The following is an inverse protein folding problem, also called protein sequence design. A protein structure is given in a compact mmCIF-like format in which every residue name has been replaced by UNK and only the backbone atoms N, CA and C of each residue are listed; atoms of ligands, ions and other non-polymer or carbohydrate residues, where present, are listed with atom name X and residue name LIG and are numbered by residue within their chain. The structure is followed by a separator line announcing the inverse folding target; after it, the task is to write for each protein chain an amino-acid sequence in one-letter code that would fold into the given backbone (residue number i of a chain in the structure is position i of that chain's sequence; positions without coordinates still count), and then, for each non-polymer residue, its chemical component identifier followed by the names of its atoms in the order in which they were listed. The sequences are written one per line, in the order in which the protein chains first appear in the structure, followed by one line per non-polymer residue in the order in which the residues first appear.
data_IF_864703825385
#
_entry.id   IF_864703825385
#
_cell.length_a   1.000
_cell.length_b   1.000
_cell.length_c   1.000
_cell.angle_alpha   90.00
_cell.angle_beta   90.00
_cell.angle_gamma   90.00
#
_symmetry.space_group_name_H-M   'P 1'
#
loop_
_entity.id
_entity.type
_entity.pdbx_description
1 polymer ?
#
# COMPACT_ATOMS: atom_id res chain seq x y z
N UNK A 1 10.18 5.91 4.75
CA UNK A 1 9.47 5.04 4.17
C UNK A 1 9.78 3.21 3.41
N UNK A 2 9.73 2.59 4.06
CA UNK A 2 10.11 1.23 3.63
C UNK A 2 8.60 0.14 3.01
N UNK A 3 9.10 -0.06 1.05
CA UNK A 3 8.41 -0.71 0.52
C UNK A 3 9.33 -2.24 0.34
N UNK A 4 8.65 -3.11 0.92
CA UNK A 4 9.46 -4.03 1.56
C UNK A 4 9.25 -5.16 0.23
N UNK A 5 9.53 -4.31 -0.85
CA UNK A 5 9.25 -5.28 -2.42
C UNK A 5 10.01 -6.86 -2.77
N UNK A 6 8.87 -8.03 -3.06
CA UNK A 6 9.38 -9.03 -3.36
C UNK A 6 9.72 -9.41 -1.96
N UNK A 7 9.25 -9.22 -0.89
CA UNK A 7 9.76 -10.11 0.91
C UNK A 7 8.90 -11.35 0.75
N UNK A 8 9.98 -12.51 1.26
CA UNK A 8 8.97 -13.69 0.84
C UNK A 8 9.40 -14.47 -0.18
N UNK A 9 9.92 -13.68 -1.41
CA UNK A 9 10.03 -14.62 -2.53
C UNK A 9 11.51 -14.86 -2.87
N UNK A 10 11.96 -14.57 -1.82
CA UNK A 10 13.92 -15.11 -1.90
C UNK A 10 14.09 -14.29 -0.62
N UNK A 11 15.10 -15.42 0.20
CA UNK A 11 15.61 -15.31 1.24
C UNK A 11 16.27 -14.02 1.56
N UNK A 12 17.19 -13.74 0.07
CA UNK A 12 18.40 -12.05 0.64
C UNK A 12 16.62 -11.14 0.67
N UNK A 13 16.19 -10.76 -0.09
CA UNK A 13 14.92 -9.89 -0.13
C UNK A 13 14.12 -9.83 1.36
N UNK A 14 13.99 -10.91 1.90
CA UNK A 14 13.58 -10.95 3.32
C UNK A 14 14.20 -10.37 4.08
N UNK A 15 15.91 -11.21 4.04
CA UNK A 15 17.01 -10.76 4.97
C UNK A 15 16.95 -9.25 4.85
N UNK A 16 17.33 -8.47 3.55
CA UNK A 16 17.41 -6.82 3.68
C UNK A 16 15.97 -6.59 3.92
N UNK A 17 15.09 -6.41 3.85
CA UNK A 17 13.49 -6.22 4.70
C UNK A 17 13.35 -6.08 5.21
N UNK A 18 13.87 -6.83 6.40
CA UNK A 18 14.01 -7.38 8.09
C UNK A 18 15.13 -6.01 8.52
N UNK A 19 16.09 -6.20 8.04
CA UNK A 19 17.38 -4.95 8.29
C UNK A 19 16.56 -3.91 8.30
N UNK A 20 16.31 -3.80 6.74
CA UNK A 20 15.48 -2.45 6.65
C UNK A 20 14.52 -1.51 7.75
N UNK A 21 13.83 -2.63 8.18
CA UNK A 21 12.62 -2.32 9.08
C UNK A 21 12.73 -2.27 10.72
N UNK A 22 14.42 -2.72 10.60
CA UNK A 22 15.00 -2.43 12.24
C UNK A 22 15.35 -1.27 12.48
N UNK A 23 15.88 -0.06 11.40
CA UNK A 23 15.60 0.96 11.13
C UNK A 23 14.64 2.05 11.56
N UNK A 24 13.61 1.62 11.94
CA UNK A 24 12.15 1.75 11.98
C UNK A 24 11.81 3.19 11.56
N UNK A 25 11.26 2.74 10.18
CA UNK A 25 10.91 3.20 9.16
C UNK A 25 9.59 4.45 9.39
N UNK A 26 9.46 5.02 9.31
CA UNK A 26 7.76 6.11 9.72
C UNK A 26 7.01 5.04 9.17
N UNK A 27 6.71 4.69 8.05
CA UNK A 27 5.39 3.86 7.40
C UNK A 27 6.52 2.59 6.43
N UNK A 28 5.98 1.71 6.63
CA UNK A 28 6.10 0.34 6.05
C UNK A 28 4.59 0.05 5.02
N UNK A 29 4.77 -0.01 3.79
CA UNK A 29 3.71 -0.52 2.63
C UNK A 29 4.37 -1.61 2.06
N UNK A 30 3.29 -2.51 1.62
CA UNK A 30 3.50 -4.04 1.07
C UNK A 30 1.76 -3.98 0.63
N UNK A 31 2.17 -5.15 -0.27
CA UNK A 31 0.67 -6.23 0.16
C UNK A 31 0.51 -7.15 1.08
N UNK A 32 -0.30 -8.14 1.07
CA UNK A 32 -0.61 -9.03 2.40
C UNK A 32 0.64 -9.59 2.48
N UNK A 33 0.77 -10.55 1.45
CA UNK A 33 2.10 -11.35 1.50
C UNK A 33 3.40 -10.71 2.08
N UNK A 34 3.95 -9.83 1.50
CA UNK A 34 5.07 -9.32 1.86
C UNK A 34 4.88 -8.56 3.40
N UNK A 35 3.69 -8.44 4.12
CA UNK A 35 3.65 -8.03 5.33
C UNK A 35 3.51 -9.14 6.16
N UNK A 36 2.94 -10.56 5.83
CA UNK A 36 2.67 -11.47 6.49
C UNK A 36 4.44 -11.94 6.79
N UNK A 37 5.00 -12.09 5.71
CA UNK A 37 6.83 -12.48 5.44
C UNK A 37 7.35 -11.56 6.58
N UNK A 38 7.41 -10.43 6.26
CA UNK A 38 7.74 -9.49 7.10
C UNK A 38 7.92 -9.45 8.75
N UNK A 39 6.51 -9.59 8.99
CA UNK A 39 6.50 -10.17 10.27
C UNK A 39 6.53 -11.10 10.81
N UNK A 40 7.24 -12.04 10.11
CA UNK A 40 7.40 -13.48 10.63
C UNK A 40 6.70 -14.26 10.51
N UNK A 41 5.08 -14.08 10.39
CA UNK A 41 4.10 -15.21 10.11
C UNK A 41 4.35 -16.38 8.92
N UNK A 42 5.20 -17.20 8.81
CA UNK A 42 5.14 -18.02 7.42
C UNK A 42 4.43 -18.97 7.70
N UNK A 43 3.32 -18.87 6.31
CA UNK A 43 2.62 -19.75 5.89
C UNK A 43 1.95 -19.63 4.57
N UNK A 44 2.01 -18.81 3.90
CA UNK A 44 1.63 -18.50 2.40
C UNK A 44 2.75 -18.40 1.64
N UNK A 45 3.49 -19.72 1.24
CA UNK A 45 4.47 -19.35 0.10
C UNK A 45 3.74 -18.21 -1.20
N UNK A 46 4.62 -17.24 -0.89
CA UNK A 46 4.60 -16.22 -1.87
C UNK A 46 5.29 -16.64 -3.27
N UNK A 47 4.35 -16.44 -4.40
CA UNK A 47 4.71 -17.24 -5.61
C UNK A 47 5.19 -15.71 -6.09
N UNK A 48 6.11 -14.75 -5.69
CA UNK A 48 6.50 -13.77 -6.65
C UNK A 48 5.70 -12.37 -6.05
N UNK A 49 5.87 -11.23 -6.97
CA UNK A 49 5.32 -10.33 -6.17
C UNK A 49 3.83 -10.30 -6.70
N UNK A 50 2.78 -11.55 -6.77
CA UNK A 50 1.56 -11.48 -6.72
C UNK A 50 0.89 -11.56 -5.60
N UNK A 51 0.37 -11.35 -4.67
CA UNK A 51 -0.20 -11.71 -3.70
C UNK A 51 -1.22 -12.59 -3.67
N UNK A 52 -1.02 -13.76 -3.11
CA UNK A 52 -2.38 -14.47 -2.96
C UNK A 52 -2.93 -14.59 -1.47
N UNK A 53 -2.95 -13.83 -0.88
CA UNK A 53 -3.05 -13.45 0.66
C UNK A 53 -3.86 -12.19 0.56
N UNK A 54 -5.34 -12.35 0.88
CA UNK A 54 -6.19 -10.50 0.91
C UNK A 54 -5.45 -9.63 2.46
N UNK A 55 -5.36 -9.06 1.79
CA UNK A 55 -5.45 -7.61 2.63
C UNK A 55 -6.06 -7.75 4.57
N UNK A 56 -6.86 -8.10 4.08
CA UNK A 56 -7.79 -8.44 6.10
C UNK A 56 -6.91 -9.75 6.38
N UNK A 57 -6.52 -10.56 5.55
CA UNK A 57 -5.92 -11.60 6.61
C UNK A 57 -4.39 -11.07 7.54
N UNK A 58 -3.91 -10.12 6.21
CA UNK A 58 -2.53 -10.05 7.24
C UNK A 58 -2.86 -8.16 8.20
N UNK A 59 -4.03 -7.98 8.47
CA UNK A 59 -4.18 -6.49 9.40
C UNK A 59 -3.72 -7.05 10.79
N UNK A 60 -3.75 -7.99 11.39
CA UNK A 60 -3.39 -8.51 12.52
C UNK A 60 -1.61 -8.76 12.70
N UNK A 61 -0.86 -9.02 11.36
CA UNK A 61 0.35 -9.14 11.59
C UNK A 61 0.98 -7.82 11.28
N UNK A 62 0.09 -6.82 10.32
CA UNK A 62 0.28 -5.15 10.38
C UNK A 62 0.45 -4.79 11.59
N UNK A 63 -0.78 -4.83 12.96
CA UNK A 63 -0.83 -4.52 13.76
C UNK A 63 0.58 -5.30 14.55
N UNK A 64 0.71 -6.28 14.50
CA UNK A 64 1.72 -6.53 15.85
C UNK A 64 3.06 -6.07 14.93
N UNK A 65 3.35 -6.00 13.79
CA UNK A 65 4.69 -5.41 12.95
C UNK A 65 4.77 -3.93 13.22
N UNK A 66 3.66 -3.00 13.15
CA UNK A 66 3.33 -1.99 13.73
C UNK A 66 4.03 -1.55 14.96
N UNK A 67 3.49 -2.23 15.90
CA UNK A 67 4.20 -1.94 17.46
C UNK A 67 5.36 -2.32 17.84
N UNK A 68 6.03 -3.54 16.99
CA UNK A 68 7.37 -3.95 16.80
C UNK A 68 8.43 -2.79 16.19
N UNK A 69 7.94 -2.51 15.31
CA UNK A 69 9.10 -1.19 14.52
C UNK A 69 8.88 0.12 15.26
N UNK A 70 7.58 0.00 16.05
CA UNK A 70 7.49 1.67 15.90
C UNK A 70 7.29 2.65 14.90
N UNK A 71 5.70 1.89 13.86
CA UNK A 71 6.14 2.72 12.57
C UNK A 71 4.06 2.77 12.39
N UNK A 72 3.61 3.10 11.41
CA UNK A 72 2.73 3.01 10.78
C UNK A 72 2.92 1.84 9.64
N UNK A 73 2.32 0.77 9.53
CA UNK A 73 1.71 -0.01 8.24
C UNK A 73 0.65 -0.18 7.17
N UNK A 74 0.93 -0.07 6.36
CA UNK A 74 0.17 -0.04 5.22
C UNK A 74 -0.39 -0.94 4.50
N UNK A 75 -1.15 -2.35 4.81
CA UNK A 75 -1.51 -3.14 3.47
C UNK A 75 -2.40 -3.30 2.71
N UNK A 76 -2.01 -3.27 1.69
CA UNK A 76 -2.77 -2.85 -0.04
C UNK A 76 -3.48 -4.28 -0.22
N UNK A 77 -4.43 -4.10 -0.99
CA UNK A 77 -5.37 -5.33 -1.86
C UNK A 77 -6.72 -4.61 -2.38
N UNK A 78 -7.70 -5.29 -2.22
CA UNK A 78 -8.80 -5.06 -3.28
C UNK A 78 -9.28 -3.55 -1.92
N UNK A 79 -9.04 -4.05 -0.74
CA UNK A 79 -9.47 -2.93 0.47
C UNK A 79 -7.74 -2.93 1.30
N UNK A 80 -7.69 -1.43 1.11
CA UNK A 80 -6.15 -1.12 1.46
C UNK A 80 -6.45 -0.83 3.18
N UNK A 81 -5.41 -1.44 4.50
CA UNK A 81 -5.46 -0.98 5.56
C UNK A 81 -4.30 -0.16 6.09
N UNK A 82 -5.02 0.47 6.65
CA UNK A 82 -3.36 1.47 7.95
C UNK A 82 -3.59 1.30 9.48
N UNK A 83 -2.53 0.48 9.50
CA UNK A 83 -2.28 -0.15 11.02
C UNK A 83 -1.11 0.69 11.73
N UNK A 84 -1.41 1.19 12.84
CA UNK A 84 -0.49 1.62 13.68
C UNK A 84 -0.20 1.17 15.03
N UNK A 85 -0.63 0.08 15.16
CA UNK A 85 -0.53 -1.19 16.52
C UNK A 85 -1.57 -0.88 17.50
N UNK A 86 -2.65 0.02 17.34
CA UNK A 86 -3.74 0.10 18.45
C UNK A 86 -4.72 -0.01 17.60
N UNK A 87 -4.92 0.42 16.47
CA UNK A 87 -5.97 0.71 15.36
C UNK A 87 -5.81 0.33 14.24
N UNK A 88 -6.52 -0.17 13.08
CA UNK A 88 -6.69 -0.32 11.94
C UNK A 88 -7.21 0.15 11.03
N UNK A 89 -7.07 1.48 10.10
CA UNK A 89 -8.28 1.94 9.73
C UNK A 89 -8.35 1.60 8.09
N UNK A 90 -9.76 1.14 7.33
CA UNK A 90 -9.82 0.75 6.09
C UNK A 90 -9.78 1.87 5.11
N UNK A 91 -9.49 1.92 4.00
CA UNK A 91 -9.22 2.69 2.87
C UNK A 91 -9.98 1.72 1.51
N UNK A 92 -11.58 2.29 1.31
CA UNK A 92 -12.19 1.38 -0.12
C UNK A 92 -11.81 2.79 -1.30
N UNK A 93 -11.17 2.04 -1.68
CA UNK A 93 -10.77 2.85 -3.43
C UNK A 93 -10.40 2.07 -4.42
N UNK A 94 -9.73 2.80 -5.05
CA UNK A 94 -9.13 2.03 -6.52
C UNK A 94 -10.33 1.51 -7.81
N UNK A 95 -9.35 0.65 -8.70
CA UNK A 95 -10.16 -0.13 -9.70
C UNK A 95 -9.23 -1.35 -10.32
N UNK A 96 -10.19 -2.23 -10.45
CA UNK A 96 -9.70 -3.27 -11.10
C UNK A 96 -8.33 -3.48 -11.89
N UNK A 97 -8.09 -2.32 -12.81
CA UNK A 97 -7.37 -2.31 -14.01
C UNK A 97 -5.85 -2.44 -12.69
N UNK A 98 -5.71 -1.93 -11.96
CA UNK A 98 -4.75 -1.73 -11.22
C UNK A 98 -4.02 -2.27 -11.08
N UNK A 99 -4.15 -3.77 -10.53
CA UNK A 99 -3.20 -5.13 -10.21
C UNK A 99 -2.17 -5.58 -11.68
N UNK A 100 -3.65 -5.05 -12.79
CA UNK A 100 -3.14 -5.48 -13.90
C UNK A 100 -1.71 -4.78 -14.53
N UNK A 101 -1.25 -3.41 -13.81
CA UNK A 101 -0.35 -2.77 -14.11
C UNK A 101 1.28 -2.60 -13.45
N UNK A 102 2.18 -3.14 -13.97
CA UNK A 102 3.74 -3.01 -13.23
C UNK A 102 3.55 -1.82 -12.74
N UNK A 103 4.07 -1.73 -11.34
CA UNK A 103 4.95 -0.47 -10.93
C UNK A 103 4.07 0.56 -9.83
N UNK A 104 2.66 0.14 -10.02
CA UNK A 104 1.63 0.77 -9.32
C UNK A 104 2.19 1.09 -7.63
N UNK A 105 2.07 -0.30 -7.27
CA UNK A 105 2.69 0.04 -5.82
C UNK A 105 3.84 1.13 -5.74
N UNK A 106 5.46 0.85 -6.26
CA UNK A 106 6.29 1.78 -6.21
C UNK A 106 5.93 3.22 -6.30
N UNK A 107 4.93 3.33 -7.40
CA UNK A 107 4.10 4.88 -7.24
C UNK A 107 3.43 5.23 -6.22
N UNK A 108 2.86 4.21 -5.61
CA UNK A 108 2.07 4.88 -4.31
C UNK A 108 2.96 4.89 -2.96
N UNK A 109 4.25 3.96 -3.44
CA UNK A 109 5.12 4.43 -1.90
C UNK A 109 5.84 5.61 -2.34
N UNK A 110 5.78 6.49 -3.51
CA UNK A 110 6.38 7.14 -3.47
C UNK A 110 5.30 8.41 -3.41
N UNK A 111 3.94 8.55 -3.34
CA UNK A 111 2.83 9.10 -3.00
C UNK A 111 2.66 9.52 -1.41
N UNK A 112 3.21 7.90 -0.78
CA UNK A 112 2.91 7.76 0.37
C UNK A 112 4.05 8.44 1.61
N UNK A 113 5.26 8.68 1.18
CA UNK A 113 6.85 9.15 1.12
C UNK A 113 6.58 10.44 1.28
N UNK A 114 5.59 11.29 0.29
CA UNK A 114 5.57 12.87 0.16
C UNK A 114 4.25 13.44 1.68
N UNK A 115 3.38 12.42 1.35
CA UNK A 115 2.41 12.66 2.28
C UNK A 115 2.87 12.55 4.03
N UNK A 116 3.54 11.60 4.01
CA UNK A 116 4.43 11.49 5.57
C UNK A 116 5.33 12.78 5.59
N UNK A 117 6.05 13.19 4.79
CA UNK A 117 7.18 14.40 4.68
C UNK A 117 6.16 15.77 5.51
N UNK A 118 4.52 15.69 5.56
CA UNK A 118 4.21 16.78 5.83
C UNK A 118 3.03 16.28 6.57
N UNK A 119 2.35 14.80 6.87
CA UNK A 119 1.16 15.02 7.78
C UNK A 119 1.42 13.42 8.90
N UNK A 120 1.05 13.83 10.18
CA UNK A 120 1.45 12.31 10.91
C UNK A 120 0.92 11.37 10.28
N UNK A 121 1.97 9.95 10.15
CA UNK A 121 2.30 8.89 9.60
C UNK A 121 1.01 8.32 9.47
N UNK A 122 0.19 7.95 10.04
CA UNK A 122 -1.31 7.40 10.20
C UNK A 122 -2.25 7.63 9.00
N UNK A 123 -2.25 9.24 9.22
CA UNK A 123 -3.06 9.91 8.27
C UNK A 123 -2.08 10.39 6.97
N UNK A 124 -1.20 10.51 6.86
CA UNK A 124 -0.83 10.18 5.61
C UNK A 124 -0.72 9.11 4.82
N UNK A 125 -0.15 7.84 5.50
CA UNK A 125 -0.87 6.54 4.89
C UNK A 125 -1.95 6.45 3.99
N UNK A 126 -3.00 6.65 4.86
CA UNK A 126 -4.60 6.42 4.79
C UNK A 126 -4.83 7.53 3.41
N UNK A 127 -4.28 9.18 3.95
CA UNK A 127 -4.83 9.59 2.71
C UNK A 127 -3.93 9.34 1.23
N UNK A 128 -2.81 9.02 1.55
CA UNK A 128 -2.27 8.20 0.00
C UNK A 128 -2.78 7.46 -0.77
N UNK A 129 -2.97 6.88 -0.04
CA UNK A 129 -4.10 5.49 -0.28
C UNK A 129 -5.41 5.51 -0.97
N UNK A 130 -6.30 6.71 -0.88
CA UNK A 130 -6.96 6.92 -0.58
C UNK A 130 -6.99 7.85 -1.98
N UNK A 131 -6.34 9.13 -2.10
CA UNK A 131 -5.85 9.87 -3.53
C UNK A 131 -5.39 8.83 -4.55
N UNK A 132 -4.38 7.99 -4.52
CA UNK A 132 -3.46 7.24 -5.12
C UNK A 132 -4.90 6.04 -5.69
N UNK A 133 -5.91 5.47 -5.11
CA UNK A 133 -7.09 4.42 -5.58
C UNK A 133 -7.85 5.55 -6.19
N UNK A 134 -8.54 6.70 -5.71
CA UNK A 134 -9.29 7.91 -6.12
C UNK A 134 -8.77 7.96 -7.90
N UNK A 135 -7.18 8.12 -8.20
CA UNK A 135 -6.73 8.27 -8.74
C UNK A 135 -6.99 7.56 -10.11
N UNK A 136 -6.62 6.14 -9.53
CA UNK A 136 -6.60 5.02 -10.39
C UNK A 136 -7.97 4.34 -10.70
N UNK A 137 -9.43 5.06 -9.54
CA UNK A 137 -10.65 5.07 -10.54
C UNK A 137 -10.85 5.82 -11.31
N UNK A 138 -10.18 6.99 -11.23
CA UNK A 138 -10.99 7.79 -12.53
C UNK A 138 -9.94 7.61 -13.69
N UNK A 139 -8.84 7.46 -13.61
CA UNK A 139 -7.54 6.84 -14.72
C UNK A 139 -8.38 5.70 -15.40
N UNK A 140 -8.80 4.84 -14.38
CA UNK A 140 -9.58 3.48 -15.43
C UNK A 140 -10.62 3.71 -16.17
N UNK A 141 -11.42 4.63 -15.85
CA UNK A 141 -12.53 4.74 -16.96
C UNK A 141 -12.43 5.88 -18.19
N UNK A 142 -10.93 6.32 -18.55
CA UNK A 142 -10.42 6.67 -19.73
C UNK A 142 -9.48 6.08 -20.44
N UNK A 143 -9.28 4.65 -19.84
CA UNK A 143 -8.02 4.12 -20.58
C UNK A 143 -8.92 2.78 -20.71
N UNK A 144 -8.34 1.90 -22.17
CA UNK A 144 -8.86 0.77 -22.68
C UNK A 144 -7.97 -0.26 -22.46
N UNK A 145 -7.19 -0.10 -21.35
CA UNK A 145 -6.19 -0.89 -20.94
C UNK A 145 -5.37 -0.79 -20.19
N UNK A 146 -4.72 -1.61 -19.25
CA UNK A 146 -3.42 -1.58 -18.12
C UNK A 146 -2.41 -0.44 -18.81
N UNK A 147 -1.97 -0.38 -19.99
CA UNK A 147 -0.86 -0.63 -20.31
C UNK A 147 -0.98 1.35 -20.33
N UNK A 148 -2.06 2.24 -20.68
CA UNK A 148 -2.28 3.37 -20.54
C UNK A 148 -2.46 4.29 -18.96
N UNK A 149 -2.49 2.86 -17.74
CA UNK A 149 -3.47 3.17 -16.78
C UNK A 149 -2.40 3.94 -16.20
N UNK A 150 -0.80 4.12 -16.07
CA UNK A 150 0.05 4.56 -15.22
C UNK A 150 0.11 6.12 -15.48
N UNK A 151 -0.09 6.54 -16.84
CA UNK A 151 0.25 7.84 -17.17
C UNK A 151 -1.36 8.27 -16.90
N UNK A 152 -2.30 8.23 -17.10
CA UNK A 152 -3.72 8.29 -16.65
C UNK A 152 -3.42 8.77 -15.13
N UNK A 153 -3.04 8.44 -13.89
CA UNK A 153 -2.90 8.30 -13.10
C UNK A 153 -2.02 9.25 -12.85
N UNK A 154 -1.14 9.64 -13.63
CA UNK A 154 -0.26 11.14 -13.16
C UNK A 154 -1.00 12.03 -13.28
N UNK A 155 -2.12 11.95 -14.46
CA UNK A 155 -2.08 13.23 -14.90
C UNK A 155 -3.89 13.00 -14.04
N UNK A 156 -4.61 12.64 -13.44
CA UNK A 156 -5.09 12.55 -12.74
C UNK A 156 -4.74 12.80 -11.46
N UNK A 157 -3.84 12.30 -10.59
CA UNK A 157 -3.48 13.02 -9.32
C UNK A 157 -2.92 14.42 -9.63
N UNK A 158 -2.21 15.11 -11.10
CA UNK A 158 -2.36 16.77 -11.15
C UNK A 158 -3.99 17.32 -11.16
N UNK A 159 -4.84 17.01 -11.15
CA UNK A 159 -6.20 17.76 -11.63
C UNK A 159 -6.69 17.05 -10.41
N UNK A 160 -6.74 16.53 -9.38
CA UNK A 160 -7.08 16.16 -8.36
C UNK A 160 -7.15 17.52 -7.49
N UNK A 161 -8.71 17.22 -7.13
CA UNK A 161 -9.72 17.98 -6.24
C UNK A 161 -10.56 17.27 -5.71
N UNK A 162 -10.36 17.83 -4.56
CA UNK A 162 -11.66 17.47 -3.42
C UNK A 162 -13.24 16.79 -3.82
N UNK A 163 -13.66 17.23 -4.66
CA UNK A 163 -14.91 16.61 -5.06
C UNK A 163 -14.73 15.27 -5.58
N UNK A 164 -13.73 14.88 -6.74
CA UNK A 164 -13.05 14.04 -6.95
C UNK A 164 -12.63 12.74 -5.71
N UNK A 165 -11.94 13.26 -4.75
CA UNK A 165 -11.65 12.19 -4.10
C UNK A 165 -12.72 12.16 -3.17
N UNK A 166 -13.75 12.80 -2.65
CA UNK A 166 -15.13 12.06 -1.96
C UNK A 166 -15.87 11.52 -2.26
N UNK A 167 -15.75 11.16 -4.04
CA UNK A 167 -16.56 10.36 -4.88
C UNK A 167 -15.99 9.09 -4.83
N UNK A 168 -14.29 8.95 -4.59
CA UNK A 168 -13.85 8.00 -5.45
C UNK A 168 -13.28 6.90 -3.96
N UNK A 169 -13.31 7.92 -2.86
CA UNK A 169 -12.57 6.50 -1.99
C UNK A 169 -13.31 7.00 -0.59
N UNK A 170 -13.51 6.30 0.47
CA UNK A 170 -13.87 6.03 1.73
C UNK A 170 -12.95 5.12 2.48
N UNK A 171 -13.13 5.53 3.92
CA UNK A 171 -12.57 5.54 5.09
C UNK A 171 -13.70 4.86 6.29
N UNK A 172 -13.34 3.72 6.82
CA UNK A 172 -14.27 3.11 7.93
C UNK A 172 -13.10 2.76 8.67
#
# INVERSE_FOLDING_TARGET
MLDPVGCGATAYRTQVAAELAALAPTVIRGNASEILSLSGQVGAASKGVDSSARAEDATSAAATLAQRAGCVVAVTGATDYVCDGANCVSVHSGHALMPLSTALGCSLSAVTAAFAAVRPPKLAAAAALAVFGAAGAVAAQRCQGPGHLPAEICDTLYRMDHATLARHARLS
#
